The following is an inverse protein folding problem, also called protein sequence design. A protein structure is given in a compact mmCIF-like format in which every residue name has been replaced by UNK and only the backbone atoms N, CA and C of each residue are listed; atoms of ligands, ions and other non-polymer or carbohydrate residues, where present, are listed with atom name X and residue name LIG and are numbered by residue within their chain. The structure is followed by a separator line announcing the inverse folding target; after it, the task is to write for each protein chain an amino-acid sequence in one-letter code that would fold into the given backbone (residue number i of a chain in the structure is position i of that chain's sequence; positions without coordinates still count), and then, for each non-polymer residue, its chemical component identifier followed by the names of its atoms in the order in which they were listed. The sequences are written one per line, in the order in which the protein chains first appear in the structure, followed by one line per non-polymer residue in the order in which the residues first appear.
data_IF_778959442778
#
_entry.id   IF_778959442778
#
_cell.length_a   1.000
_cell.length_b   1.000
_cell.length_c   1.000
_cell.angle_alpha   90.00
_cell.angle_beta   90.00
_cell.angle_gamma   90.00
#
_symmetry.space_group_name_H-M   'P 1'
#
loop_
_entity.id
_entity.type
_entity.pdbx_description
1 polymer ?
#
# COMPACT_ATOMS: atom_id res chain seq x y z
N UNK A 1 26.27 -9.16 -26.17
CA UNK A 1 27.19 -10.38 -25.50
C UNK A 1 26.44 -10.56 -24.03
N UNK A 2 25.74 -11.32 -24.03
CA UNK A 2 24.92 -11.38 -22.50
C UNK A 2 25.90 -12.54 -21.51
N UNK A 3 26.79 -12.32 -20.68
CA UNK A 3 27.45 -12.90 -20.06
C UNK A 3 26.15 -12.77 -19.26
N UNK A 4 25.85 -14.34 -18.40
CA UNK A 4 25.12 -15.20 -17.52
C UNK A 4 26.42 -16.01 -17.16
N UNK A 5 27.06 -15.22 -16.22
CA UNK A 5 27.79 -15.95 -15.29
C UNK A 5 27.25 -16.09 -13.95
N UNK A 6 27.25 -17.08 -13.41
CA UNK A 6 27.38 -17.41 -11.98
C UNK A 6 28.31 -17.36 -10.78
N UNK A 7 28.20 -16.83 -10.15
CA UNK A 7 29.17 -16.62 -9.04
C UNK A 7 28.49 -17.39 -7.37
N UNK A 8 29.04 -18.14 -7.16
CA UNK A 8 29.06 -18.77 -5.50
C UNK A 8 29.22 -17.54 -4.53
N UNK A 9 28.12 -17.18 -4.14
CA UNK A 9 28.53 -16.02 -2.23
C UNK A 9 28.63 -16.65 -1.53
N UNK A 10 29.25 -16.61 -0.65
CA UNK A 10 29.72 -16.99 0.73
C UNK A 10 28.69 -16.11 2.11
N UNK A 11 27.53 -16.00 1.75
CA UNK A 11 26.93 -15.33 2.82
C UNK A 11 27.60 -15.02 4.18
N UNK A 12 28.17 -15.93 4.51
CA UNK A 12 29.11 -15.60 6.16
C UNK A 12 30.13 -14.17 5.38
N UNK A 13 30.99 -14.70 5.11
CA UNK A 13 31.66 -13.43 4.74
C UNK A 13 31.23 -12.15 3.98
N UNK A 14 29.88 -12.01 3.21
CA UNK A 14 29.66 -11.25 2.45
C UNK A 14 28.75 -10.73 3.66
N UNK A 15 28.31 -10.67 5.12
CA UNK A 15 28.02 -10.36 6.06
C UNK A 15 28.86 -9.74 6.41
N UNK A 16 30.18 -10.06 6.75
CA UNK A 16 30.66 -9.38 7.36
C UNK A 16 31.80 -7.89 6.38
N UNK A 17 31.57 -8.52 5.49
CA UNK A 17 32.18 -7.35 4.64
C UNK A 17 30.93 -6.09 4.74
N UNK A 18 29.37 -6.49 4.64
CA UNK A 18 28.78 -5.43 4.38
C UNK A 18 28.56 -4.98 5.94
N UNK A 19 28.54 -5.38 7.31
CA UNK A 19 29.19 -4.83 8.47
C UNK A 19 29.91 -4.06 8.17
N UNK A 20 31.19 -4.55 7.65
CA UNK A 20 32.45 -3.18 7.60
C UNK A 20 32.03 -1.99 6.71
N UNK A 21 31.38 -2.24 6.09
CA UNK A 21 30.94 -1.04 4.82
C UNK A 21 30.16 -0.20 5.42
N UNK A 22 29.31 -0.63 6.36
CA UNK A 22 27.95 -0.03 7.21
C UNK A 22 28.56 1.04 7.56
N UNK A 23 29.60 0.48 8.51
CA UNK A 23 30.78 1.28 9.60
C UNK A 23 31.10 2.38 9.19
N UNK A 24 32.29 1.59 8.02
CA UNK A 24 32.91 2.80 7.30
C UNK A 24 32.00 4.10 6.69
N UNK A 25 30.69 3.60 6.44
CA UNK A 25 29.71 4.82 5.81
C UNK A 25 29.78 6.01 6.86
N UNK A 26 29.31 5.56 7.96
CA UNK A 26 28.82 6.58 8.94
C UNK A 26 30.70 6.79 9.38
N UNK A 27 31.46 6.03 9.51
CA UNK A 27 32.94 6.88 10.32
C UNK A 27 33.27 8.30 9.19
N UNK A 28 33.29 8.23 7.66
CA UNK A 28 33.32 8.86 6.72
C UNK A 28 32.70 9.73 5.89
N UNK A 29 31.23 9.84 6.77
CA UNK A 29 29.89 10.18 6.63
C UNK A 29 28.93 10.66 7.43
N UNK A 30 29.74 10.68 8.71
CA UNK A 30 28.94 11.12 9.63
C UNK A 30 29.38 12.81 9.72
N UNK A 31 28.08 13.55 9.96
CA UNK A 31 28.11 15.38 9.93
C UNK A 31 29.16 15.56 11.32
N UNK A 32 29.63 15.06 12.12
CA UNK A 32 30.32 15.45 12.97
C UNK A 32 31.68 14.53 13.32
N UNK A 33 32.81 15.01 13.40
CA UNK A 33 33.92 13.80 12.90
C UNK A 33 34.49 13.59 14.72
N UNK A 34 33.41 14.12 15.67
CA UNK A 34 33.65 12.90 17.12
C UNK A 34 32.68 12.02 17.27
N UNK A 35 31.60 12.16 16.12
CA UNK A 35 30.58 10.82 16.48
C UNK A 35 29.83 11.23 17.65
N UNK A 36 29.14 12.51 17.76
CA UNK A 36 28.89 12.85 18.84
C UNK A 36 29.50 12.07 20.46
N UNK A 37 31.03 12.41 20.12
CA UNK A 37 31.86 11.68 21.47
C UNK A 37 31.59 10.71 21.34
N UNK A 38 31.47 9.81 20.77
CA UNK A 38 31.29 7.93 20.84
C UNK A 38 32.40 7.78 20.34
N UNK A 39 33.37 6.53 21.10
CA UNK A 39 34.80 5.52 20.12
C UNK A 39 33.39 4.72 19.34
N UNK A 40 33.76 5.44 18.05
CA UNK A 40 33.24 4.71 16.96
C UNK A 40 33.82 3.01 16.82
N UNK A 41 35.18 3.35 17.13
CA UNK A 41 35.84 1.86 17.05
C UNK A 41 35.91 0.73 18.00
N UNK A 42 35.42 1.22 18.96
CA UNK A 42 34.88 0.17 20.12
C UNK A 42 33.46 -0.27 19.94
N UNK A 43 32.74 0.77 19.35
CA UNK A 43 31.06 0.11 19.03
C UNK A 43 31.28 -0.66 18.03
N UNK A 44 32.36 -0.54 17.27
CA UNK A 44 32.58 -1.47 15.64
C UNK A 44 32.73 -2.91 16.27
N UNK A 45 33.97 -2.93 17.36
CA UNK A 45 34.44 -4.08 17.88
C UNK A 45 33.59 -5.04 19.04
N UNK A 46 32.34 -3.81 19.35
CA UNK A 46 31.50 -4.53 20.05
C UNK A 46 30.21 -5.44 19.26
N UNK A 47 29.68 -4.45 18.34
CA UNK A 47 28.88 -5.53 17.11
C UNK A 47 29.52 -6.29 16.66
N UNK A 48 30.87 -5.90 16.38
CA UNK A 48 31.39 -7.21 15.28
C UNK A 48 31.26 -8.70 16.05
N UNK A 49 31.80 -8.81 17.02
CA UNK A 49 31.43 -10.23 18.37
C UNK A 49 30.07 -10.91 17.81
N UNK A 50 29.07 -10.52 17.85
CA UNK A 50 27.60 -10.76 17.30
C UNK A 50 27.76 -11.37 15.55
N UNK A 51 28.32 -11.29 15.06
CA UNK A 51 28.54 -11.28 13.44
C UNK A 51 28.32 -13.15 13.21
N UNK A 52 29.32 -13.53 14.19
CA UNK A 52 29.32 -15.50 14.24
C UNK A 52 27.73 -16.09 13.97
N UNK A 53 26.99 -15.68 15.02
CA UNK A 53 25.52 -15.47 15.34
C UNK A 53 24.45 -15.11 14.34
N UNK A 54 24.97 -14.23 13.09
CA UNK A 54 23.95 -13.65 11.96
C UNK A 54 23.57 -15.34 11.40
N UNK A 55 22.57 -15.38 10.99
CA UNK A 55 22.02 -16.50 9.99
C UNK A 55 21.13 -16.05 8.80
N UNK A 56 20.51 -15.16 9.44
CA UNK A 56 19.44 -14.32 8.07
C UNK A 56 20.37 -12.85 8.19
N UNK A 57 19.82 -12.01 6.87
CA UNK A 57 20.14 -10.96 6.39
C UNK A 57 19.48 -10.28 7.10
N UNK A 58 18.50 -10.49 8.17
CA UNK A 58 17.56 -9.09 9.01
C UNK A 58 18.40 -8.90 10.25
N UNK A 59 18.93 -10.57 10.80
CA UNK A 59 20.17 -10.50 11.58
C UNK A 59 20.80 -9.43 11.91
N UNK A 60 21.38 -9.32 10.35
CA UNK A 60 22.59 -8.43 10.21
C UNK A 60 22.11 -6.74 10.21
N UNK A 61 20.74 -6.33 9.61
CA UNK A 61 20.24 -5.22 9.67
C UNK A 61 20.06 -4.82 10.79
N UNK A 62 19.56 -6.24 11.81
CA UNK A 62 19.23 -5.54 12.93
C UNK A 62 20.79 -5.45 13.88
N UNK A 63 22.07 -6.24 13.53
CA UNK A 63 23.19 -5.50 14.43
C UNK A 63 23.71 -4.16 13.92
N UNK A 64 23.53 -4.16 12.53
CA UNK A 64 24.00 -2.85 11.76
C UNK A 64 22.83 -1.66 12.38
N UNK A 65 21.53 -1.67 12.50
CA UNK A 65 20.96 -1.14 13.38
C UNK A 65 21.26 -0.33 14.59
N UNK A 66 21.53 -1.30 15.48
CA UNK A 66 21.83 -1.44 16.90
C UNK A 66 23.23 -0.48 16.79
N UNK A 67 24.16 -1.10 16.15
CA UNK A 67 25.13 -0.24 16.16
C UNK A 67 25.01 1.27 15.72
N UNK A 68 24.36 1.93 14.96
CA UNK A 68 23.65 3.04 14.37
C UNK A 68 23.30 3.91 15.19
N UNK A 69 22.40 2.93 16.12
CA UNK A 69 21.50 3.43 17.50
C UNK A 69 22.53 4.04 18.29
N UNK A 70 23.60 3.86 18.67
CA UNK A 70 24.47 4.27 19.51
C UNK A 70 24.82 5.65 19.04
N UNK A 71 24.80 6.55 17.91
CA UNK A 71 25.17 7.49 17.05
C UNK A 71 23.77 8.24 18.13
N UNK A 72 22.78 8.13 18.49
CA UNK A 72 21.52 8.72 19.04
C UNK A 72 21.04 9.67 17.85
N UNK A 73 20.62 9.23 16.78
CA UNK A 73 20.33 10.47 15.60
C UNK A 73 19.10 10.14 14.81
N UNK A 74 17.94 11.15 15.10
CA UNK A 74 16.83 10.48 14.54
C UNK A 74 16.52 9.97 13.53
N UNK A 75 17.19 10.30 11.94
CA UNK A 75 17.32 9.89 10.48
C UNK A 75 18.00 9.25 10.36
N UNK A 76 18.53 8.05 10.73
CA UNK A 76 19.42 7.02 10.72
C UNK A 76 18.67 5.58 10.45
N UNK A 77 18.85 4.92 9.25
CA UNK A 77 18.25 3.65 9.09
C UNK A 77 18.75 2.60 8.05
N UNK A 78 18.51 1.44 8.50
CA UNK A 78 19.08 0.73 8.13
C UNK A 78 17.93 -0.11 6.73
N UNK A 79 18.21 -0.31 5.45
CA UNK A 79 17.00 -0.96 4.84
C UNK A 79 17.22 -2.56 4.74
N UNK A 80 16.46 -3.36 4.57
CA UNK A 80 15.93 -4.67 4.31
C UNK A 80 17.33 -5.19 3.40
N UNK A 81 17.69 -4.39 2.09
CA UNK A 81 18.34 -5.10 1.08
C UNK A 81 17.94 -5.84 0.10
N UNK A 82 18.61 -7.35 0.04
CA UNK A 82 18.23 -8.66 -0.33
C UNK A 82 17.46 -9.45 0.48
N UNK A 83 16.25 -9.46 0.52
CA UNK A 83 15.42 -10.55 1.01
C UNK A 83 14.62 -11.18 0.32
N UNK A 84 14.77 -12.82 0.27
CA UNK A 84 13.41 -13.49 -0.17
C UNK A 84 11.89 -13.18 0.40
N UNK A 85 11.83 -12.85 -1.01
CA UNK A 85 9.99 -12.43 -0.69
C UNK A 85 9.46 -13.22 -1.43
N UNK A 86 8.21 -13.66 -0.72
CA UNK A 86 7.24 -15.17 -1.43
C UNK A 86 6.59 -14.81 -2.45
N UNK A 87 6.62 -15.24 -3.65
CA UNK A 87 6.17 -14.66 -5.11
C UNK A 87 4.86 -14.44 -4.17
N UNK A 88 4.12 -13.49 -4.63
CA UNK A 88 2.89 -12.93 -4.72
C UNK A 88 2.05 -13.51 -5.82
N UNK A 89 0.62 -14.07 -4.94
CA UNK A 89 -0.42 -14.17 -5.80
C UNK A 89 -0.84 -13.02 -5.96
N UNK A 90 -1.65 -12.75 -7.43
CA UNK A 90 -2.27 -11.32 -7.46
C UNK A 90 -3.92 -11.82 -7.28
N UNK A 91 -4.32 -10.66 -7.13
CA UNK A 91 -5.88 -10.93 -6.66
C UNK A 91 -6.85 -9.33 -7.30
N UNK A 92 -7.80 -9.78 -7.84
CA UNK A 92 -8.90 -9.33 -8.27
C UNK A 92 -9.47 -8.32 -7.40
N UNK A 93 -9.24 -7.35 -6.94
CA UNK A 93 -10.26 -5.76 -6.11
C UNK A 93 -11.28 -5.18 -6.88
N UNK A 94 -12.45 -5.00 -6.31
CA UNK A 94 -13.71 -4.40 -7.06
C UNK A 94 -13.85 -3.22 -6.49
N UNK A 95 -12.72 -2.54 -6.19
CA UNK A 95 -13.52 -0.70 -5.46
C UNK A 95 -14.39 -1.10 -4.40
N UNK A 96 -14.94 -1.90 -3.84
CA UNK A 96 -16.39 -2.24 -2.99
C UNK A 96 -16.05 -2.91 -1.58
N UNK A 97 -16.99 -2.14 -0.70
CA UNK A 97 -17.07 -3.16 0.93
C UNK A 97 -17.90 -3.93 0.55
N UNK A 98 -17.65 -5.22 0.75
CA UNK A 98 -18.53 -6.58 0.17
C UNK A 98 -18.31 -7.34 1.54
N UNK A 99 -19.83 -7.73 2.09
CA UNK A 99 -20.14 -8.73 2.93
C UNK A 99 -20.50 -9.96 2.58
N UNK A 100 -20.72 -10.71 3.36
CA UNK A 100 -21.15 -11.90 3.14
C UNK A 100 -22.71 -12.41 4.10
N UNK A 101 -23.56 -12.31 3.04
CA UNK A 101 -25.20 -12.59 3.35
C UNK A 101 -25.05 -13.28 4.14
N UNK A 102 -26.36 -13.52 5.32
CA UNK A 102 -26.71 -15.16 5.64
C UNK A 102 -27.60 -16.24 4.63
N UNK A 103 -27.81 -15.45 3.49
CA UNK A 103 -27.93 -16.42 2.18
C UNK A 103 -26.45 -16.93 1.40
N UNK A 104 -25.51 -16.78 2.47
CA UNK A 104 -24.12 -17.71 1.66
C UNK A 104 -23.79 -16.59 0.32
N UNK A 105 -24.77 -15.84 -0.25
CA UNK A 105 -23.92 -14.75 -1.22
C UNK A 105 -23.36 -13.58 -0.20
N UNK A 106 -22.46 -12.72 -1.06
CA UNK A 106 -21.83 -11.72 -1.15
C UNK A 106 -22.41 -10.01 -1.34
N UNK A 107 -22.76 -9.11 -0.64
CA UNK A 107 -23.79 -8.12 -1.12
C UNK A 107 -22.70 -7.06 -1.18
N UNK A 108 -22.59 -5.78 -1.83
CA UNK A 108 -22.44 -5.07 -2.09
C UNK A 108 -22.49 -3.53 -1.30
N UNK A 109 -21.84 -3.44 0.42
CA UNK A 109 -21.81 -2.82 1.05
C UNK A 109 -21.89 -1.10 0.81
N UNK A 110 -21.02 -0.96 0.09
CA UNK A 110 -20.37 0.60 -0.48
C UNK A 110 -19.42 0.30 -1.81
N UNK A 111 -19.81 0.80 -2.82
CA UNK A 111 -19.33 1.28 -3.99
C UNK A 111 -18.43 2.31 -3.91
N UNK A 112 -17.03 2.26 -3.86
CA UNK A 112 -15.94 3.52 -3.93
C UNK A 112 -16.43 4.19 -5.15
N UNK A 113 -16.55 5.55 -5.09
CA UNK A 113 -17.49 6.28 -6.31
C UNK A 113 -15.45 6.49 -6.70
N UNK A 114 -14.68 6.93 -6.05
CA UNK A 114 -13.60 7.78 -6.66
C UNK A 114 -13.86 8.42 -7.48
N UNK A 115 -12.50 8.53 -8.40
CA UNK A 115 -12.53 9.63 -9.48
C UNK A 115 -12.28 9.34 -10.63
N UNK A 116 -13.39 9.71 -11.96
CA UNK A 116 -13.46 9.79 -12.61
C UNK A 116 -12.30 9.64 -14.00
N UNK A 117 -11.78 11.05 -13.79
CA UNK A 117 -10.36 11.14 -14.45
C UNK A 117 -9.24 10.69 -14.19
N UNK A 118 -8.77 9.40 -13.26
CA UNK A 118 -7.54 8.55 -12.84
C UNK A 118 -8.43 7.31 -12.93
N UNK A 119 -7.28 6.49 -13.70
CA UNK A 119 -7.50 4.98 -14.14
C UNK A 119 -7.57 4.39 -12.04
N UNK A 120 -6.41 4.56 -11.70
CA UNK A 120 -6.17 4.28 -10.40
C UNK A 120 -6.84 4.32 -9.64
N UNK A 121 -7.72 5.92 -9.44
CA UNK A 121 -8.52 5.97 -8.82
C UNK A 121 -9.93 5.94 -8.77
N UNK A 122 -10.24 4.76 -9.79
CA UNK A 122 -11.79 4.71 -10.31
C UNK A 122 -12.22 3.25 -10.06
N UNK A 123 -13.30 2.80 -9.35
CA UNK A 123 -13.90 1.19 -8.90
C UNK A 123 -14.21 0.75 -10.38
N UNK A 124 -13.68 -0.27 -10.73
CA UNK A 124 -14.47 -0.95 -11.39
C UNK A 124 -15.62 -0.66 -12.10
N UNK A 125 -16.90 -0.98 -10.71
CA UNK A 125 -18.09 -0.97 -10.42
C UNK A 125 -18.23 0.56 -10.70
N UNK A 126 -17.68 1.06 -11.11
CA UNK A 126 -17.88 2.10 -11.57
C UNK A 126 -17.63 2.67 -12.98
N UNK A 127 -17.53 1.83 -13.74
CA UNK A 127 -17.63 2.35 -15.05
C UNK A 127 -18.60 2.42 -15.90
N UNK A 128 -18.44 3.17 -17.18
CA UNK A 128 -19.83 3.30 -18.17
C UNK A 128 -20.21 1.83 -18.46
N UNK A 129 -21.54 1.22 -18.03
CA UNK A 129 -22.27 0.50 -18.89
C UNK A 129 -22.54 -0.77 -17.52
N UNK A 130 -21.47 -0.80 -16.45
CA UNK A 130 -21.50 -1.62 -15.22
C UNK A 130 -23.04 -1.38 -14.18
N UNK A 131 -22.95 -0.19 -13.88
CA UNK A 131 -24.37 0.33 -13.43
C UNK A 131 -24.19 -1.10 -12.19
N UNK A 132 -23.66 -1.13 -11.09
CA UNK A 132 -23.32 -1.62 -10.14
C UNK A 132 -24.09 -1.08 -9.12
N UNK A 133 -24.70 -1.13 -8.20
CA UNK A 133 -25.37 -0.42 -6.96
C UNK A 133 -25.39 -0.75 -6.30
N UNK A 134 -25.01 -0.04 -4.83
CA UNK A 134 -24.67 -1.21 -3.38
C UNK A 134 -25.98 -1.41 -3.14
N UNK A 135 -25.80 -2.62 -2.20
CA UNK A 135 -27.03 -3.49 -1.83
C UNK A 135 -27.33 -4.49 -2.71
N UNK A 136 -26.85 -4.68 -3.84
CA UNK A 136 -27.31 -5.81 -5.18
C UNK A 136 -25.81 -6.88 -4.33
N UNK A 137 -26.36 -8.33 -4.63
CA UNK A 137 -25.51 -9.12 -4.65
C UNK A 137 -24.63 -9.34 -5.53
N UNK A 138 -23.53 -9.65 -5.46
CA UNK A 138 -22.58 -10.46 -6.20
C UNK A 138 -22.94 -12.07 -6.06
N UNK A 139 -24.04 -12.72 -6.86
CA UNK A 139 -24.32 -13.94 -7.10
C UNK A 139 -23.59 -15.19 -7.73
N UNK A 140 -22.96 -15.06 -8.70
CA UNK A 140 -21.59 -15.59 -9.49
C UNK A 140 -20.35 -14.30 -9.93
N UNK A 141 -19.36 -15.32 -10.00
CA UNK A 141 -18.06 -14.82 -10.52
C UNK A 141 -17.60 -15.94 -11.73
N UNK A 142 -17.74 -15.26 -13.02
CA UNK A 142 -17.23 -16.51 -13.80
C UNK A 142 -18.16 -17.46 -13.87
N UNK A 143 -19.10 -17.59 -13.65
CA UNK A 143 -20.42 -18.61 -14.08
C UNK A 143 -20.36 -19.69 -12.49
N UNK A 144 -19.54 -18.91 -11.50
CA UNK A 144 -19.01 -20.02 -10.31
C UNK A 144 -20.07 -19.06 -9.52
N UNK A 145 -21.06 -19.20 -8.66
CA UNK A 145 -21.78 -19.29 -7.48
C UNK A 145 -21.02 -19.26 -5.81
N UNK A 146 -21.28 -17.42 -6.19
CA UNK A 146 -20.25 -17.29 -4.65
C UNK A 146 -20.83 -17.82 -3.35
N UNK A 147 -22.51 -18.33 -3.37
CA UNK A 147 -22.42 -18.97 -1.92
C UNK A 147 -21.74 -20.18 -1.99
N UNK A 148 -21.24 -20.85 -3.27
CA UNK A 148 -20.21 -21.91 -3.07
C UNK A 148 -18.63 -21.87 -2.34
N UNK A 149 -18.64 -20.81 -1.55
CA UNK A 149 -17.13 -20.38 -1.13
C UNK A 149 -17.71 -19.57 -0.02
N UNK A 150 -16.50 -19.97 0.71
CA UNK A 150 -16.38 -19.23 2.52
C UNK A 150 -15.84 -17.62 1.87
N UNK A 151 -15.16 -17.37 0.87
CA UNK A 151 -14.30 -16.12 0.60
C UNK A 151 -14.55 -15.93 -0.68
N UNK A 152 -15.33 -15.16 -1.58
CA UNK A 152 -15.33 -14.55 -3.17
C UNK A 152 -14.45 -14.22 -3.59
N UNK A 153 -12.83 -14.24 -2.52
CA UNK A 153 -11.70 -13.88 -3.09
C UNK A 153 -10.96 -14.43 -3.77
N UNK A 154 -11.11 -15.88 -3.21
CA UNK A 154 -11.24 -17.16 -4.11
C UNK A 154 -11.33 -17.32 -5.72
N UNK A 155 -12.43 -16.57 -6.55
CA UNK A 155 -12.88 -16.52 -7.35
C UNK A 155 -12.03 -15.56 -8.15
N UNK A 156 -11.36 -14.59 -7.33
CA UNK A 156 -10.64 -13.57 -7.83
C UNK A 156 -9.48 -13.58 -7.89
N UNK A 157 -8.85 -15.00 -7.79
CA UNK A 157 -7.47 -15.00 -7.70
C UNK A 157 -6.75 -15.22 -9.15
N UNK A 158 -5.73 -14.13 -9.41
CA UNK A 158 -5.42 -14.34 -10.72
C UNK A 158 -6.11 -13.21 -12.09
N UNK A 159 -7.06 -12.55 -11.59
CA UNK A 159 -7.66 -11.63 -12.04
C UNK A 159 -7.81 -10.07 -12.03
N UNK A 160 -6.76 -10.05 -10.93
CA UNK A 160 -6.56 -8.65 -11.65
C UNK A 160 -6.09 -8.17 -13.06
N UNK A 161 -6.65 -6.98 -13.33
CA UNK A 161 -6.86 -6.51 -14.51
C UNK A 161 -7.38 -7.53 -15.54
N UNK A 162 -7.69 -8.16 -15.18
CA UNK A 162 -8.32 -9.18 -16.22
C UNK A 162 -9.95 -9.34 -16.31
N UNK A 163 -10.68 -8.95 -17.48
CA UNK A 163 -11.93 -8.97 -18.18
C UNK A 163 -12.59 -10.51 -17.33
N UNK A 164 -13.40 -9.84 -16.15
CA UNK A 164 -14.53 -11.11 -15.26
C UNK A 164 -15.66 -10.57 -15.25
N UNK A 165 -16.52 -11.97 -15.58
CA UNK A 165 -18.20 -11.63 -15.76
C UNK A 165 -18.41 -11.77 -13.85
N UNK A 166 -19.14 -10.86 -13.59
CA UNK A 166 -19.19 -11.07 -12.55
C UNK A 166 -21.48 -11.13 -12.82
N UNK A 167 -21.68 -11.86 -11.63
CA UNK A 167 -23.45 -12.00 -12.12
C UNK A 167 -24.34 -10.73 -10.39
N UNK A 168 -25.15 -10.06 -10.93
CA UNK A 168 -25.37 -9.33 -9.86
C UNK A 168 -26.67 -9.41 -9.74
N UNK A 169 -27.55 -9.09 -8.60
CA UNK A 169 -28.86 -9.41 -8.39
C UNK A 169 -29.44 -8.32 -7.06
N UNK A 170 -30.29 -7.80 -7.23
CA UNK A 170 -31.44 -7.02 -6.05
C UNK A 170 -31.55 -8.13 -5.02
N UNK A 171 -31.29 -9.70 -5.41
CA UNK A 171 -32.00 -10.39 -4.43
C UNK A 171 -30.72 -11.70 -4.28
N UNK A 172 -30.22 -12.12 -3.00
CA UNK A 172 -29.63 -12.97 -2.90
C UNK A 172 -29.97 -14.55 -3.83
N UNK A 173 -29.99 -14.59 -4.95
CA UNK A 173 -30.14 -15.79 -5.60
C UNK A 173 -29.89 -15.82 -7.26
N UNK A 174 -29.90 -16.76 -8.05
CA UNK A 174 -28.82 -16.85 -9.02
C UNK A 174 -30.01 -16.41 -10.09
N UNK A 175 -31.19 -16.64 -10.22
CA UNK A 175 -32.13 -16.54 -10.98
C UNK A 175 -32.45 -15.19 -11.32
N UNK A 176 -33.01 -14.54 -12.31
CA UNK A 176 -32.95 -13.59 -12.63
C UNK A 176 -31.45 -12.19 -12.63
N UNK A 177 -30.18 -12.53 -12.07
CA UNK A 177 -29.25 -12.05 -12.40
C UNK A 177 -28.92 -11.38 -13.66
N UNK A 178 -28.44 -10.24 -13.79
CA UNK A 178 -27.92 -9.74 -14.81
C UNK A 178 -26.48 -9.65 -14.75
N UNK A 179 -25.49 -10.11 -16.11
CA UNK A 179 -24.05 -10.67 -16.09
C UNK A 179 -23.26 -8.77 -16.54
N UNK A 180 -22.39 -8.53 -15.79
CA UNK A 180 -21.66 -7.40 -16.41
C UNK A 180 -20.07 -7.64 -16.71
N UNK A 181 -19.46 -7.29 -17.21
CA UNK A 181 -17.69 -7.69 -17.27
C UNK A 181 -17.06 -6.01 -16.88
N UNK A 182 -16.31 -6.38 -15.88
CA UNK A 182 -15.18 -5.62 -15.54
C UNK A 182 -14.04 -6.09 -15.17
N UNK A 183 -12.86 -5.06 -15.38
CA UNK A 183 -11.24 -5.40 -14.83
C UNK A 183 -11.35 -5.20 -13.65
N UNK A 184 -11.21 -5.99 -12.48
CA UNK A 184 -11.00 -5.97 -11.18
C UNK A 184 -9.11 -5.35 -11.10
N UNK A 185 -8.87 -4.47 -9.72
CA UNK A 185 -7.75 -3.65 -9.61
C UNK A 185 -6.44 -4.84 -8.89
N UNK A 186 -5.63 -4.67 -8.91
CA UNK A 186 -4.33 -5.00 -8.83
C UNK A 186 -4.15 -4.72 -7.19
N UNK A 187 -4.50 -3.22 -7.10
CA UNK A 187 -4.82 -2.83 -5.63
C UNK A 187 -5.67 -1.42 -5.69
N UNK A 188 -5.87 -1.21 -4.69
CA UNK A 188 -7.22 -0.74 -4.02
C UNK A 188 -6.74 0.78 -2.98
N UNK A 189 -5.58 0.59 -2.52
CA UNK A 189 -5.52 1.68 -1.29
C UNK A 189 -5.43 2.97 -1.91
N UNK A 190 -5.10 3.43 -2.88
CA UNK A 190 -5.29 4.81 -3.56
C UNK A 190 -7.03 5.08 -3.70
N UNK A 191 -7.57 4.27 -4.00
CA UNK A 191 -9.30 4.55 -3.93
C UNK A 191 -9.71 4.50 -2.72
N UNK A 192 -9.19 3.88 -1.97
CA UNK A 192 -9.64 3.84 -0.35
C UNK A 192 -9.32 5.26 0.41
N UNK A 193 -7.89 5.59 0.21
CA UNK A 193 -7.56 6.37 0.68
C UNK A 193 -8.32 7.79 0.35
N UNK A 194 -8.50 7.99 -1.44
CA UNK A 194 -8.73 9.18 -1.91
C UNK A 194 -10.59 9.04 -1.32
N UNK A 195 -11.13 8.49 -1.20
CA UNK A 195 -12.89 8.61 -0.85
C UNK A 195 -12.69 8.61 0.41
N UNK A 196 -11.68 7.98 1.83
CA UNK A 196 -11.43 8.97 2.83
C UNK A 196 -11.09 10.32 3.08
N UNK A 197 -10.50 10.89 1.95
CA UNK A 197 -10.30 12.13 2.49
C UNK A 197 -11.43 12.96 1.51
N UNK A 198 -12.29 12.62 0.53
CA UNK A 198 -13.46 13.36 0.39
C UNK A 198 -14.52 13.12 0.87
N UNK A 199 -14.66 11.64 1.98
CA UNK A 199 -15.58 11.77 2.85
C UNK A 199 -15.50 12.52 4.37
N UNK A 200 -13.88 12.77 4.49
CA UNK A 200 -13.58 13.79 5.43
C UNK A 200 -14.10 15.24 5.41
N UNK A 201 -13.49 15.49 3.92
CA UNK A 201 -14.19 16.70 3.24
C UNK A 201 -15.45 17.15 3.75
N UNK A 202 -16.39 16.43 2.96
CA UNK A 202 -17.37 16.40 3.44
C UNK A 202 -18.12 16.23 4.58
N UNK A 203 -17.52 15.71 5.61
CA UNK A 203 -17.97 15.60 7.17
C UNK A 203 -18.14 17.11 7.76
N UNK A 204 -16.25 17.48 7.69
CA UNK A 204 -15.42 18.96 8.27
C UNK A 204 -16.44 19.60 7.73
N UNK A 205 -17.01 19.90 6.06
CA UNK A 205 -17.94 21.19 5.39
C UNK A 205 -19.38 21.06 6.03
N UNK A 206 -19.92 19.84 6.22
CA UNK A 206 -21.71 19.60 7.28
C UNK A 206 -21.21 20.28 8.57
N UNK A 207 -20.65 19.44 9.19
CA UNK A 207 -20.24 20.29 10.94
C UNK A 207 -20.08 21.57 10.67
N UNK A 208 -19.27 21.92 9.85
CA UNK A 208 -19.07 23.59 10.17
C UNK A 208 -19.60 24.20 9.22
N UNK A 209 -21.18 24.12 8.64
CA UNK A 209 -21.55 24.61 7.27
C UNK A 209 -20.62 26.08 6.79
N UNK A 210 -19.39 24.79 6.43
CA UNK A 210 -19.13 25.62 5.20
C UNK A 210 -17.78 26.32 5.77
N UNK A 211 -17.45 26.62 7.25
CA UNK A 211 -16.91 27.25 7.61
C UNK A 211 -15.32 27.04 8.30
N UNK A 212 -15.26 25.73 7.47
CA UNK A 212 -13.81 24.96 7.63
C UNK A 212 -13.93 24.35 6.59
N UNK A 213 -12.30 24.70 6.35
CA UNK A 213 -11.84 23.80 4.75
C UNK A 213 -11.29 22.65 5.83
N UNK A 214 -11.06 21.48 4.77
CA UNK A 214 -10.47 20.00 5.52
C UNK A 214 -9.38 19.89 4.12
N UNK A 215 -7.87 19.73 4.58
CA UNK A 215 -6.61 19.53 3.48
C UNK A 215 -6.20 17.93 4.10
N UNK A 216 -5.97 17.66 3.33
CA UNK A 216 -5.00 15.92 3.42
C UNK A 216 -3.26 16.62 2.82
N UNK A 217 -2.94 16.10 3.69
CA UNK A 217 -0.94 16.46 3.02
C UNK A 217 -0.24 15.35 3.25
N UNK A 218 -0.08 14.55 1.74
CA UNK A 218 0.36 13.36 2.16
C UNK A 218 1.69 13.38 2.93
N UNK A 219 2.69 14.44 2.64
CA UNK A 219 4.40 14.07 2.84
C UNK A 219 4.26 15.62 3.27
N UNK A 220 5.83 16.02 3.46
CA UNK A 220 6.15 17.46 3.54
C UNK A 220 7.23 17.59 1.91
N UNK A 221 7.22 16.81 1.00
CA UNK A 221 7.55 16.64 -0.53
C UNK A 221 6.90 17.74 -1.17
N UNK A 222 6.94 16.81 -2.39
CA UNK A 222 6.89 17.71 -3.75
C UNK A 222 5.30 17.61 -3.67
N UNK A 223 4.62 16.53 -3.64
CA UNK A 223 3.16 15.92 -3.34
C UNK A 223 2.29 16.53 -2.64
N UNK A 224 2.86 16.80 -0.88
CA UNK A 224 2.33 17.56 -0.18
C UNK A 224 2.24 18.93 -0.81
N UNK A 225 2.83 19.42 -1.24
CA UNK A 225 2.82 20.95 -1.71
C UNK A 225 2.05 20.73 -2.96
N UNK A 226 2.19 19.91 -3.85
CA UNK A 226 1.05 19.83 -4.83
C UNK A 226 -0.50 19.83 -4.51
N UNK A 227 -0.70 18.92 -3.55
CA UNK A 227 -2.14 18.08 -2.84
C UNK A 227 -2.98 20.27 -2.13
N UNK A 228 -1.71 20.40 -1.23
CA UNK A 228 -1.51 21.59 -0.32
C UNK A 228 -2.56 22.58 -1.82
N UNK A 229 -1.33 23.03 -2.72
CA UNK A 229 -1.70 24.27 -3.63
C UNK A 229 -3.41 23.76 -4.37
N UNK A 230 -3.71 22.41 -4.65
CA UNK A 230 -4.92 22.20 -4.97
C UNK A 230 -5.81 22.59 -4.03
N UNK A 231 -6.28 22.19 -3.17
CA UNK A 231 -7.02 22.28 -2.43
C UNK A 231 -7.26 23.67 -1.44
N UNK A 232 -6.26 24.34 -1.13
CA UNK A 232 -5.86 25.34 -0.47
C UNK A 232 -6.26 27.04 -1.16
N UNK A 233 -5.50 26.93 -2.49
CA UNK A 233 -5.75 28.18 -3.42
C UNK A 233 -7.48 28.27 -3.85
N UNK A 234 -8.48 26.85 -4.69
CA UNK A 234 -9.60 27.26 -4.73
C UNK A 234 -10.37 27.64 -3.54
N UNK A 235 -10.31 27.23 -2.11
CA UNK A 235 -11.34 27.63 -1.20
C UNK A 235 -10.60 29.23 -0.79
N UNK A 236 -9.35 29.51 -1.00
CA UNK A 236 -9.19 31.16 -0.21
C UNK A 236 -9.67 32.03 -1.60
N UNK A 237 -9.72 31.62 -2.75
CA UNK A 237 -10.38 32.29 -3.87
C UNK A 237 -12.04 32.45 -3.92
N UNK A 238 -12.99 31.66 -3.63
CA UNK A 238 -14.32 31.48 -3.77
C UNK A 238 -15.34 31.73 -2.44
N UNK A 239 -13.87 32.07 -0.91
CA UNK A 239 -14.58 32.44 0.18
C UNK A 239 -14.10 33.77 1.16
N UNK A 240 -13.13 34.30 0.30
CA UNK A 240 -12.29 35.62 0.75
C UNK A 240 -12.71 36.69 0.01
N UNK A 241 -13.64 37.05 -0.97
CA UNK A 241 -14.70 37.52 -1.74
C UNK A 241 -14.67 38.95 -0.09
N UNK A 242 -13.97 39.86 0.36
CA UNK A 242 -14.34 40.75 1.37
C UNK A 242 -15.43 41.16 0.56
#
# INVERSE_FOLDING_TARGET
MCIRDRITVDYTKEWAQIFDEAWRAFRDGFYLENMHGKDWKAIKEKYAALLPYVKTRLDLNYIIGEMIGELGVGHAYVNPGEVESPKRVSMGLLGAEVSRDKSGFFRLEKILPGASWSKELRSPLTEPGVEAKAGEYIVAIDGVPTNSVNDMYKLLIGKANVPTELSLNSKPQLAGARKIVVSPLAEEYSLYHYNWIQDNIKKVDKATNGKVGYIYIPDMGPEGLNEFSRYFYPVSYTHLTL
#
